data_IF_785930672437
#
_entry.id   IF_785930672437
#
_cell.length_a   1.000
_cell.length_b   1.000
_cell.length_c   1.000
_cell.angle_alpha   90.00
_cell.angle_beta   90.00
_cell.angle_gamma   90.00
#
_symmetry.space_group_name_H-M   'P 1'
#
loop_
_entity.id
_entity.type
_entity.pdbx_description
1 polymer ?
#
# COMPACT_ATOMS: atom_id res chain seq x y z
N UNK A 1 22.91 22.20 19.09
CA UNK A 1 21.08 22.66 19.20
C UNK A 1 20.91 22.26 17.96
N UNK A 2 19.93 21.10 18.26
CA UNK A 2 19.09 20.05 17.14
C UNK A 2 17.82 21.24 16.55
N UNK A 3 18.12 21.91 15.63
CA UNK A 3 16.51 22.50 14.86
C UNK A 3 15.88 21.33 14.03
N UNK A 4 14.57 21.34 15.12
CA UNK A 4 13.58 20.55 14.04
C UNK A 4 13.12 21.22 13.32
N UNK A 5 13.94 20.39 12.46
CA UNK A 5 12.99 20.53 10.96
C UNK A 5 11.45 21.09 11.18
N UNK A 6 10.91 22.03 10.93
CA UNK A 6 9.17 22.27 11.24
C UNK A 6 8.83 21.58 9.96
N UNK A 7 8.24 20.53 10.42
CA UNK A 7 7.30 20.03 9.91
C UNK A 7 6.18 20.69 9.26
N UNK A 8 6.18 20.75 8.01
CA UNK A 8 5.11 21.73 7.47
C UNK A 8 4.09 20.58 6.84
N UNK A 9 2.68 19.87 7.63
CA UNK A 9 1.93 19.29 6.61
C UNK A 9 1.28 19.86 6.14
N UNK A 10 1.62 19.71 4.43
CA UNK A 10 0.70 19.61 3.55
C UNK A 10 -0.35 18.89 3.25
N UNK A 11 -1.73 19.62 4.26
CA UNK A 11 -2.92 18.94 4.24
C UNK A 11 -3.87 19.64 3.06
N UNK A 12 -3.92 18.78 1.92
CA UNK A 12 -4.82 19.39 0.77
C UNK A 12 -5.98 19.62 1.91
N UNK A 13 -6.59 20.43 0.93
CA UNK A 13 -8.07 20.86 1.09
C UNK A 13 -9.05 19.67 1.67
N UNK A 14 -9.85 19.73 2.66
CA UNK A 14 -10.94 18.59 3.44
C UNK A 14 -12.06 18.91 2.00
N UNK A 15 -11.90 17.75 1.45
CA UNK A 15 -12.76 17.79 0.36
C UNK A 15 -13.55 16.59 0.39
N UNK A 16 -15.37 17.01 0.38
CA UNK A 16 -16.19 16.22 1.18
C UNK A 16 -16.68 15.64 -0.09
N UNK A 17 -16.23 15.73 -1.43
CA UNK A 17 -16.07 15.04 -2.82
C UNK A 17 -15.39 13.26 -3.21
N UNK A 18 -15.66 12.71 -2.96
CA UNK A 18 -15.04 11.18 -2.98
C UNK A 18 -14.40 11.27 -4.56
N UNK A 19 -15.00 11.48 -5.44
CA UNK A 19 -14.22 12.20 -6.79
C UNK A 19 -12.92 12.40 -7.08
N UNK A 20 -12.87 13.60 -5.75
CA UNK A 20 -11.40 14.09 -5.59
C UNK A 20 -10.07 13.82 -5.24
N UNK A 21 -10.38 12.45 -4.35
CA UNK A 21 -9.43 11.59 -3.79
C UNK A 21 -8.84 10.73 -4.69
N UNK A 22 -9.86 10.32 -5.55
CA UNK A 22 -9.28 9.16 -6.98
C UNK A 22 -8.37 10.48 -7.90
N UNK A 23 -8.64 11.79 -7.74
CA UNK A 23 -7.75 12.40 -8.46
C UNK A 23 -6.72 13.09 -8.55
N UNK A 24 -6.01 12.81 -7.16
CA UNK A 24 -4.97 13.33 -6.08
C UNK A 24 -4.15 12.18 -5.97
N UNK A 25 -2.88 12.72 -6.61
CA UNK A 25 -1.84 11.41 -6.47
C UNK A 25 -0.74 11.92 -5.48
N UNK A 26 -0.05 10.84 -5.02
CA UNK A 26 1.40 10.89 -4.40
C UNK A 26 2.49 10.27 -4.97
N UNK A 27 3.52 10.41 -4.71
CA UNK A 27 4.60 10.07 -5.72
C UNK A 27 6.24 9.77 -4.09
N UNK A 28 6.46 8.92 -3.78
CA UNK A 28 7.64 8.21 -3.25
C UNK A 28 9.22 7.73 -4.22
N UNK A 29 10.26 8.66 -4.49
CA UNK A 29 11.16 7.88 -4.73
C UNK A 29 12.13 7.38 -4.30
N UNK A 30 12.85 6.69 -4.51
CA UNK A 30 14.10 6.22 -3.74
C UNK A 30 15.56 6.28 -4.56
N UNK A 31 15.23 7.58 -5.32
CA UNK A 31 17.08 7.93 -5.88
C UNK A 31 17.51 7.19 -6.83
N UNK A 32 17.34 5.63 -7.16
CA UNK A 32 17.70 4.77 -7.96
C UNK A 32 16.35 4.66 -9.48
N UNK A 33 15.66 5.23 -9.90
CA UNK A 33 14.51 4.95 -10.53
C UNK A 33 13.47 4.16 -10.21
N UNK A 34 13.37 3.76 -8.73
CA UNK A 34 12.54 3.11 -8.74
C UNK A 34 11.57 3.83 -7.45
N UNK A 35 9.98 3.94 -7.46
CA UNK A 35 9.39 4.10 -6.44
C UNK A 35 7.70 3.27 -6.25
N UNK A 36 6.96 4.41 -5.26
CA UNK A 36 6.17 4.49 -4.97
C UNK A 36 5.03 5.42 -5.13
N UNK A 37 3.77 5.29 -5.93
CA UNK A 37 3.11 6.21 -6.19
C UNK A 37 1.72 5.78 -6.53
N UNK A 38 0.67 5.89 -5.96
CA UNK A 38 -0.81 5.57 -6.35
C UNK A 38 -1.75 7.13 -5.69
N UNK A 39 -3.16 7.14 -5.85
CA UNK A 39 -3.65 8.31 -5.39
C UNK A 39 -4.34 7.97 -3.74
N UNK A 40 -4.77 9.20 -3.16
CA UNK A 40 -4.76 9.47 -2.18
C UNK A 40 -6.11 8.34 -1.67
N UNK A 41 -7.05 8.24 -2.21
CA UNK A 41 -8.30 7.15 -1.96
C UNK A 41 -7.25 6.14 -1.54
N UNK A 42 -6.51 5.22 -2.30
CA UNK A 42 -6.13 4.21 -2.67
C UNK A 42 -6.19 2.85 -3.84
N UNK A 43 -6.98 3.91 -4.61
CA UNK A 43 -7.54 3.35 -5.92
C UNK A 43 -6.01 3.20 -6.89
N UNK A 44 -6.04 2.19 -7.67
CA UNK A 44 -4.65 1.84 -8.47
C UNK A 44 -5.96 2.71 -9.79
N UNK A 45 -5.67 3.89 -10.47
CA UNK A 45 -6.19 3.99 -11.38
C UNK A 45 -5.27 4.07 -13.09
N UNK A 46 -3.95 4.27 -12.65
CA UNK A 46 -2.91 4.21 -13.62
C UNK A 46 -1.86 2.66 -13.48
N UNK A 47 -1.74 2.96 -14.89
CA UNK A 47 -0.52 1.44 -14.95
C UNK A 47 0.57 1.25 -14.21
N UNK A 48 0.66 2.73 -13.74
CA UNK A 48 2.32 3.25 -13.14
C UNK A 48 2.28 3.00 -11.70
N UNK A 49 0.94 3.30 -11.35
CA UNK A 49 0.50 2.69 -9.50
C UNK A 49 1.20 1.94 -8.81
N UNK A 50 1.82 1.51 -8.00
CA UNK A 50 2.53 0.57 -7.49
C UNK A 50 2.88 1.46 -6.04
N UNK A 51 3.16 0.44 -5.13
CA UNK A 51 3.73 0.40 -3.80
C UNK A 51 5.23 0.11 -4.17
N UNK A 52 5.68 -0.52 -4.83
CA UNK A 52 6.92 -1.03 -5.50
C UNK A 52 6.88 -0.92 -6.99
N UNK A 53 7.60 -0.30 -7.16
CA UNK A 53 7.95 -0.01 -8.94
C UNK A 53 9.80 0.14 -9.22
N UNK A 54 9.62 -1.19 -8.94
CA UNK A 54 11.38 -1.40 -8.59
C UNK A 54 12.29 -0.73 -10.07
N UNK A 55 13.59 -0.18 -9.88
CA UNK A 55 14.13 -0.28 -11.21
C UNK A 55 15.56 -1.11 -10.74
N UNK A 56 14.96 -2.59 -11.93
CA UNK A 56 15.87 -3.84 -11.60
C UNK A 56 17.27 -3.01 -12.87
N UNK A 57 18.30 -3.71 -12.62
CA UNK A 57 19.25 -3.78 -13.81
C UNK A 57 18.93 -4.09 -15.69
N UNK A 58 19.61 -3.45 -16.39
CA UNK A 58 19.68 -3.73 -17.98
C UNK A 58 19.41 -5.48 -18.09
N UNK A 59 18.19 -5.88 -19.27
CA UNK A 59 17.47 -5.49 -19.37
C UNK A 59 16.03 -5.56 -18.62
N UNK A 60 16.45 -4.99 -17.51
CA UNK A 60 14.42 -5.75 -16.79
C UNK A 60 14.12 -4.71 -16.83
N UNK A 61 14.78 -3.09 -16.48
CA UNK A 61 14.34 -1.96 -16.16
C UNK A 61 13.18 -1.90 -15.27
N UNK A 62 12.30 -0.94 -15.28
CA UNK A 62 11.16 -0.67 -14.09
C UNK A 62 10.41 -1.78 -14.09
N UNK A 63 10.04 -2.42 -13.44
CA UNK A 63 8.64 -3.71 -12.95
C UNK A 63 8.15 -3.53 -11.70
N UNK A 64 6.97 -3.29 -11.82
CA UNK A 64 5.76 -3.32 -10.90
C UNK A 64 5.62 -4.68 -9.95
N UNK A 65 6.11 -4.40 -9.16
CA UNK A 65 6.44 -5.87 -7.80
C UNK A 65 5.37 -6.09 -6.76
N UNK A 66 5.07 -4.83 -6.16
CA UNK A 66 3.64 -5.01 -5.04
C UNK A 66 2.82 -3.82 -5.69
N UNK A 67 1.81 -3.95 -6.16
CA UNK A 67 0.64 -2.79 -7.13
C UNK A 67 -0.19 -2.26 -5.79
N UNK A 68 -0.61 -3.04 -4.64
CA UNK A 68 -0.96 -2.46 -3.78
C UNK A 68 -1.16 -3.09 -2.75
N UNK A 69 -1.50 -2.63 -0.88
CA UNK A 69 -1.98 -3.25 0.11
C UNK A 69 -3.33 -2.68 0.20
N UNK A 70 -3.92 -3.80 0.30
CA UNK A 70 -5.47 -3.60 0.77
C UNK A 70 -5.97 -4.06 2.75
N UNK A 71 -6.47 -3.11 3.53
CA UNK A 71 -6.25 -3.06 4.69
C UNK A 71 -7.76 -3.26 5.19
N UNK A 72 -7.83 -4.22 6.35
CA UNK A 72 -9.66 -5.00 6.81
C UNK A 72 -8.88 -4.26 8.09
N UNK A 73 -9.87 -3.87 9.28
CA UNK A 73 -9.43 -3.54 10.56
C UNK A 73 -10.74 -4.73 10.86
N UNK A 74 -10.88 -5.12 12.35
CA UNK A 74 -11.80 -5.70 13.32
C UNK A 74 -11.83 -5.14 14.18
N UNK A 75 -12.78 -4.59 14.80
CA UNK A 75 -12.82 -3.84 15.82
C UNK A 75 -13.59 -4.33 17.37
N UNK A 76 -12.87 -3.64 18.41
CA UNK A 76 -13.73 -4.18 19.25
C UNK A 76 -15.45 -4.78 19.25
N UNK A 77 -15.84 -5.49 19.28
CA UNK A 77 -17.32 -5.94 19.61
C UNK A 77 -17.32 -6.89 18.07
N UNK A 78 -16.27 -6.87 17.01
CA UNK A 78 -16.42 -7.77 15.81
C UNK A 78 -16.79 -6.90 14.46
N UNK A 79 -17.06 -5.94 14.75
CA UNK A 79 -17.08 -5.20 13.54
C UNK A 79 -15.98 -4.99 12.37
N UNK A 80 -16.74 -5.62 11.13
CA UNK A 80 -15.05 -5.71 10.15
C UNK A 80 -15.48 -3.82 9.12
N UNK A 81 -14.48 -3.18 8.75
CA UNK A 81 -14.39 -2.54 8.39
C UNK A 81 -12.95 -2.46 6.98
N UNK A 82 -13.21 -2.05 6.16
CA UNK A 82 -12.55 -2.18 4.88
C UNK A 82 -11.85 -0.38 4.47
N UNK A 83 -10.44 -0.53 4.59
CA UNK A 83 -10.34 0.55 4.18
C UNK A 83 -9.56 0.95 2.14
N UNK A 84 -9.82 -0.67 1.46
CA UNK A 84 -9.49 -0.48 0.27
C UNK A 84 -10.47 0.41 -0.25
N UNK A 85 -9.77 0.71 -1.59
CA UNK A 85 -10.53 1.41 -2.74
C UNK A 85 -10.44 0.36 -4.07
N UNK A 86 -11.29 0.03 -4.51
CA UNK A 86 -11.18 -0.98 -5.94
C UNK A 86 -12.27 -0.16 -6.70
N UNK A 87 -12.08 -0.68 -8.40
CA UNK A 87 -12.83 -0.45 -9.39
C UNK A 87 -12.80 -2.02 -10.03
N UNK A 88 -14.23 -1.71 -9.91
CA UNK A 88 -14.04 -2.86 -10.90
C UNK A 88 -15.07 -2.36 -12.51
N UNK A 89 -15.40 -3.37 -13.41
CA UNK A 89 -16.21 -2.99 -14.72
C UNK A 89 -17.45 -2.19 -14.65
N UNK A 90 -18.11 -2.59 -12.91
CA UNK A 90 -19.30 -2.09 -12.81
C UNK A 90 -19.79 -0.95 -12.17
N UNK A 91 -18.68 -0.83 -10.79
CA UNK A 91 -18.49 0.19 -10.05
C UNK A 91 -17.17 0.80 -9.65
N UNK A 92 -17.01 1.78 -9.39
CA UNK A 92 -16.40 2.55 -8.24
C UNK A 92 -16.07 2.22 -6.93
N UNK A 93 -15.70 1.43 -5.96
CA UNK A 93 -15.92 1.63 -4.42
C UNK A 93 -14.61 2.04 -3.54
N UNK A 94 -14.80 3.24 -2.87
CA UNK A 94 -14.31 3.50 -2.26
C UNK A 94 -14.40 3.53 -0.57
N UNK A 95 -14.18 2.66 -0.26
CA UNK A 95 -14.47 1.98 0.68
C UNK A 95 -13.85 2.45 2.58
N UNK A 96 -12.88 2.80 2.38
CA UNK A 96 -11.71 3.79 3.08
C UNK A 96 -12.29 4.97 3.15
N UNK A 97 -12.84 5.88 2.00
CA UNK A 97 -13.08 7.10 1.74
C UNK A 97 -13.83 7.87 3.19
N UNK A 98 -15.28 7.17 3.62
CA UNK A 98 -15.95 7.71 4.57
C UNK A 98 -14.69 7.73 6.11
N UNK A 99 -14.14 7.32 6.29
CA UNK A 99 -13.33 6.88 7.28
C UNK A 99 -11.54 8.22 7.19
N UNK A 100 -11.63 8.48 5.86
CA UNK A 100 -10.05 9.02 5.87
C UNK A 100 -10.29 10.28 6.59
N UNK A 101 -9.61 10.27 8.05
CA UNK A 101 -10.00 11.95 8.42
C UNK A 101 -9.05 12.90 7.78
N UNK A 102 -7.96 12.66 6.95
CA UNK A 102 -6.71 13.60 6.80
C UNK A 102 -5.89 12.56 5.80
N UNK A 103 -5.51 13.34 4.95
CA UNK A 103 -4.23 13.52 4.14
C UNK A 103 -3.56 14.39 4.54
N UNK A 104 -1.84 13.44 4.57
CA UNK A 104 -1.03 15.25 4.33
C UNK A 104 0.34 14.25 3.35
N UNK A 105 1.20 15.75 3.36
CA UNK A 105 2.86 15.13 3.03
C UNK A 105 3.52 15.69 4.59
N UNK A 106 4.42 14.65 5.15
CA UNK A 106 5.28 15.10 6.66
C UNK A 106 6.64 15.11 5.41
N UNK A 107 7.25 16.20 5.45
CA UNK A 107 8.68 16.01 4.80
C UNK A 107 8.46 15.42 3.09
N UNK A 108 7.31 15.48 2.64
CA UNK A 108 7.45 15.17 1.06
C UNK A 108 6.86 13.73 1.01
N UNK A 109 6.43 13.18 2.24
CA UNK A 109 6.23 11.38 2.71
C UNK A 109 4.73 11.96 3.17
N UNK A 110 3.68 10.74 2.35
CA UNK A 110 2.44 10.58 2.63
C UNK A 110 2.44 9.97 4.07
N UNK A 111 0.98 10.78 4.75
CA UNK A 111 0.44 9.95 5.68
C UNK A 111 -0.86 10.14 5.67
N UNK A 112 -1.68 9.15 6.02
CA UNK A 112 -3.06 8.67 5.92
C UNK A 112 -3.39 8.53 7.22
N UNK A 113 -4.54 9.42 7.95
CA UNK A 113 -5.42 8.93 9.27
C UNK A 113 -6.82 8.69 8.89
N UNK A 114 -7.16 7.77 9.48
CA UNK A 114 -8.65 7.04 9.52
C UNK A 114 -8.90 7.28 10.80
N UNK A 115 -10.24 7.43 10.80
CA UNK A 115 -10.84 7.41 12.05
C UNK A 115 -12.20 6.39 11.61
N UNK A 116 -11.90 5.52 12.13
CA UNK A 116 -13.47 4.38 12.53
C UNK A 116 -13.81 4.17 14.06
N UNK A 117 -15.06 4.71 14.28
CA UNK A 117 -15.67 5.02 15.49
C UNK A 117 -14.98 5.22 16.50
N UNK A 118 -13.58 6.35 16.40
CA UNK A 118 -13.00 6.88 17.22
C UNK A 118 -11.48 5.86 17.19
N UNK A 119 -11.66 4.77 16.69
CA UNK A 119 -10.41 4.26 16.46
C UNK A 119 -9.80 4.92 15.25
N UNK A 120 -8.13 5.23 15.62
CA UNK A 120 -7.98 5.92 14.25
C UNK A 120 -6.11 5.24 14.03
N UNK A 121 -6.26 4.90 12.86
CA UNK A 121 -5.27 4.56 12.27
C UNK A 121 -4.18 5.45 11.66
N UNK A 122 -3.34 5.52 11.71
CA UNK A 122 -2.35 6.18 10.87
C UNK A 122 -1.27 5.53 9.78
N UNK A 123 -1.38 5.75 8.81
CA UNK A 123 -0.43 4.68 7.82
C UNK A 123 0.54 5.88 6.84
N UNK A 124 1.45 5.03 6.52
CA UNK A 124 3.10 5.79 6.14
C UNK A 124 3.41 5.28 5.62
N UNK A 125 4.13 5.83 4.01
CA UNK A 125 5.18 4.96 3.28
C UNK A 125 6.23 5.59 3.02
N UNK A 126 7.51 5.00 3.13
CA UNK A 126 8.77 5.38 2.86
C UNK A 126 9.23 4.34 1.76
N UNK A 127 10.35 4.80 0.28
CA UNK A 127 11.63 3.92 0.15
C UNK A 127 12.61 4.33 0.46
N UNK A 128 13.02 3.09 0.91
CA UNK A 128 14.70 3.27 1.41
C UNK A 128 15.89 3.96 0.52
N UNK A 129 16.19 5.09 1.08
CA UNK A 129 17.06 5.37 -0.35
C UNK A 129 17.95 4.56 -0.92
N UNK A 130 18.13 4.29 -2.13
CA UNK A 130 19.05 3.38 -3.16
C UNK A 130 18.79 1.75 -3.23
N UNK A 131 17.51 1.49 -2.59
CA UNK A 131 17.32 0.85 -2.56
C UNK A 131 16.09 0.16 -2.60
N UNK A 132 15.44 -0.93 -3.73
CA UNK A 132 14.19 -1.61 -4.50
C UNK A 132 13.43 -1.67 -2.97
N UNK A 133 13.39 -1.11 -2.00
CA UNK A 133 12.16 -1.50 -0.98
C UNK A 133 11.15 -0.48 -0.35
N UNK A 134 10.43 -0.65 -0.10
CA UNK A 134 9.11 -0.19 0.66
C UNK A 134 8.75 -0.24 2.09
N UNK A 135 9.14 0.64 2.61
CA UNK A 135 8.28 0.25 4.04
C UNK A 135 6.84 1.13 4.62
N UNK A 136 6.12 0.41 4.83
CA UNK A 136 4.92 0.94 5.01
C UNK A 136 4.90 0.55 6.53
N UNK A 137 4.26 1.87 7.16
CA UNK A 137 3.96 1.74 9.03
C UNK A 137 2.85 1.99 9.39
N UNK A 138 2.14 1.16 9.77
CA UNK A 138 0.57 1.24 10.57
C UNK A 138 0.95 1.63 11.81
N UNK A 139 0.48 2.37 12.46
CA UNK A 139 0.19 3.00 13.80
C UNK A 139 -1.32 3.12 14.35
N UNK A 140 -2.02 2.41 15.30
CA UNK A 140 -3.23 2.75 16.27
C UNK A 140 -2.41 3.80 17.31
N UNK A 141 -3.34 4.74 16.92
CA UNK A 141 -3.06 6.08 17.76
C UNK A 141 -3.83 6.86 18.58
N UNK A 142 -5.18 5.86 18.03
CA UNK A 142 -6.21 6.40 19.40
C UNK A 142 -7.35 5.22 19.21
N UNK A 143 -8.33 4.65 19.75
CA UNK A 143 -9.40 3.52 20.05
C UNK A 143 -9.23 2.41 21.17
N UNK A 144 -10.21 1.89 21.68
CA UNK A 144 -10.02 1.30 22.79
C UNK A 144 -9.94 -0.33 22.60
N UNK A 145 -9.54 -1.13 22.77
CA UNK A 145 -9.01 -2.39 22.88
C UNK A 145 -8.36 -2.62 21.58
N UNK A 146 -7.92 -3.92 21.80
CA UNK A 146 -6.94 -4.62 20.29
C UNK A 146 -7.95 -4.97 19.20
N UNK A 147 -7.36 -4.43 18.19
CA UNK A 147 -8.11 -4.44 16.95
C UNK A 147 -7.06 -5.47 16.36
N UNK A 148 -7.83 -6.29 15.44
CA UNK A 148 -7.59 -7.41 14.49
C UNK A 148 -6.91 -6.54 13.10
N UNK A 149 -5.84 -6.41 12.97
CA UNK A 149 -5.08 -5.77 11.49
C UNK A 149 -4.89 -6.73 10.58
N UNK A 150 -5.56 -6.38 9.26
CA UNK A 150 -5.60 -7.56 8.30
C UNK A 150 -5.13 -7.06 6.99
N UNK A 151 -3.81 -7.02 6.09
CA UNK A 151 -3.28 -6.40 5.17
C UNK A 151 -3.15 -7.77 4.25
N UNK A 152 -3.49 -7.45 2.85
CA UNK A 152 -3.87 -8.23 1.46
C UNK A 152 -3.09 -7.57 0.76
N UNK A 153 -1.24 -8.62 0.57
CA UNK A 153 -0.93 -7.58 -0.35
C UNK A 153 -1.12 -7.62 -1.96
N UNK A 154 -1.37 -7.13 -2.78
CA UNK A 154 -1.30 -6.92 -4.23
C UNK A 154 -0.36 -7.28 -5.18
N UNK A 155 -0.28 -8.55 -5.67
CA UNK A 155 0.84 -8.78 -6.08
C UNK A 155 1.06 -8.51 -7.78
N UNK A 156 1.80 -8.19 -8.80
CA UNK A 156 1.86 -8.18 -9.90
C UNK A 156 3.34 -8.03 -10.34
N UNK A 157 4.12 -9.01 -11.11
CA UNK A 157 5.30 -8.81 -11.63
C UNK A 157 4.84 -8.70 -13.23
N UNK A 158 5.48 -7.43 -13.19
CA UNK A 158 4.80 -7.32 -14.74
C UNK A 158 6.26 -5.81 -15.58
N UNK A 159 6.57 -5.74 -16.10
CA UNK A 159 7.46 -4.54 -16.69
C UNK A 159 6.68 -3.49 -16.81
N UNK A 160 7.17 -2.45 -16.75
CA UNK A 160 6.53 -0.76 -16.20
C UNK A 160 5.26 -0.33 -17.63
N UNK A 161 5.91 -0.88 -18.89
CA UNK A 161 5.21 -0.61 -20.10
C UNK A 161 4.13 -1.64 -20.79
N UNK A 162 4.39 -2.99 -19.99
CA UNK A 162 3.44 -4.04 -20.60
C UNK A 162 1.71 -3.94 -20.33
N UNK A 163 0.91 -4.59 -21.24
CA UNK A 163 -0.40 -4.49 -20.60
C UNK A 163 -1.06 -4.60 -18.92
N UNK A 164 -1.85 -3.73 -18.22
CA UNK A 164 -2.26 -4.06 -17.07
C UNK A 164 -3.47 -5.40 -17.04
N UNK A 165 -3.84 -6.08 -18.22
CA UNK A 165 -4.47 -6.86 -18.23
C UNK A 165 -3.91 -8.08 -18.77
N UNK A 166 -2.41 -7.92 -19.04
CA UNK A 166 -1.74 -9.54 -19.43
C UNK A 166 -1.52 -10.31 -18.41
N UNK A 167 -1.60 -11.85 -18.74
CA UNK A 167 -2.29 -12.69 -17.43
C UNK A 167 -1.10 -12.46 -16.08
N UNK A 168 -2.14 -12.95 -15.29
CA UNK A 168 -0.87 -12.76 -13.90
C UNK A 168 0.35 -13.99 -14.15
N UNK A 169 1.57 -13.08 -14.10
CA UNK A 169 2.70 -14.78 -13.91
C UNK A 169 2.06 -15.33 -12.47
N UNK A 170 2.27 -16.64 -12.92
CA UNK A 170 2.73 -17.71 -11.57
C UNK A 170 3.31 -17.34 -10.73
N UNK A 171 3.02 -17.12 -9.39
CA UNK A 171 4.25 -17.02 -8.61
C UNK A 171 3.92 -18.34 -7.42
N UNK A 172 4.90 -18.74 -6.50
CA UNK A 172 4.80 -19.45 -5.53
C UNK A 172 5.65 -18.76 -4.57
N UNK A 173 4.32 -18.48 -3.07
CA UNK A 173 4.88 -17.80 -1.88
C UNK A 173 5.54 -19.07 -1.25
N UNK A 174 6.85 -18.38 -0.53
CA UNK A 174 7.53 -19.43 0.35
C UNK A 174 7.59 -18.38 1.74
N UNK A 175 7.35 -19.28 2.79
CA UNK A 175 7.37 -18.79 4.14
C UNK A 175 8.67 -19.16 4.59
N UNK A 176 10.09 -18.56 5.14
CA UNK A 176 10.90 -18.56 5.40
C UNK A 176 10.90 -18.20 6.96
N UNK A 177 11.04 -18.80 7.96
CA UNK A 177 11.10 -18.13 9.03
C UNK A 177 9.69 -17.25 9.03
N UNK A 178 10.23 -15.55 9.59
CA UNK A 178 9.25 -14.17 9.34
C UNK A 178 9.12 -13.52 8.26
N UNK A 179 9.58 -14.27 7.39
CA UNK A 179 10.16 -13.62 5.79
C UNK A 179 9.10 -14.50 4.55
N UNK A 180 8.36 -13.71 4.12
CA UNK A 180 7.39 -14.30 2.88
C UNK A 180 7.87 -14.10 1.28
N UNK A 181 8.83 -14.98 0.84
CA UNK A 181 9.25 -14.88 -0.77
C UNK A 181 8.39 -14.89 -1.58
N UNK A 182 7.62 -13.76 -2.72
CA UNK A 182 6.99 -14.10 -4.04
C UNK A 182 8.12 -14.45 -4.63
N UNK A 183 7.90 -15.83 -5.41
CA UNK A 183 9.32 -15.67 -6.60
C UNK A 183 8.17 -16.74 -7.76
N UNK A 184 8.32 -15.72 -8.85
CA UNK A 184 7.70 -15.57 -10.10
C UNK A 184 8.82 -16.26 -11.17
N UNK A 185 8.37 -15.53 -11.73
CA UNK A 185 9.48 -15.74 -13.66
C UNK A 185 10.83 -15.26 -12.57
N UNK A 186 11.68 -16.14 -13.45
CA UNK A 186 13.33 -16.40 -12.59
C UNK A 186 14.06 -15.30 -13.13
N UNK A 187 13.53 -14.62 -14.59
CA UNK A 187 14.49 -12.93 -14.47
C UNK A 187 13.65 -12.16 -13.70
N UNK A 188 13.25 -12.15 -13.20
CA UNK A 188 12.62 -11.18 -11.74
C UNK A 188 13.46 -11.41 -10.41
N UNK A 189 13.77 -10.59 -9.36
CA UNK A 189 14.23 -11.26 -8.11
C UNK A 189 12.91 -11.34 -7.52
N UNK A 190 13.23 -11.97 -6.64
CA UNK A 190 11.83 -12.04 -5.08
C UNK A 190 11.73 -11.17 -5.07
N UNK A 191 10.28 -11.07 -4.42
CA UNK A 191 9.43 -9.86 -3.89
C UNK A 191 9.77 -10.68 -2.55
N UNK A 192 10.16 -10.03 -1.55
CA UNK A 192 10.76 -10.65 -0.26
C UNK A 192 10.13 -9.32 0.74
N UNK A 193 9.17 -10.21 1.80
CA UNK A 193 8.44 -9.17 2.68
C UNK A 193 8.53 -9.88 3.95
N UNK A 194 8.25 -8.66 4.97
CA UNK A 194 8.82 -9.07 6.13
C UNK A 194 7.34 -8.03 7.00
N UNK A 195 6.60 -8.74 8.00
CA UNK A 195 5.89 -7.85 8.73
C UNK A 195 6.75 -7.87 10.49
N UNK A 196 7.33 -6.93 10.96
CA UNK A 196 7.05 -6.16 11.95
C UNK A 196 6.15 -6.26 13.10
N UNK A 197 5.22 -6.89 13.64
CA UNK A 197 4.51 -6.73 14.94
C UNK A 197 4.54 -8.00 15.96
N UNK A 198 3.83 -7.02 17.09
CA UNK A 198 3.95 -8.47 18.31
C UNK A 198 3.82 -9.37 17.76
N UNK A 199 1.76 -9.69 17.35
CA UNK A 199 1.44 -11.23 17.72
C UNK A 199 1.50 -11.01 15.90
N UNK A 200 1.49 -11.83 15.01
CA UNK A 200 1.53 -11.49 13.52
C UNK A 200 1.07 -13.17 12.85
N UNK A 201 0.46 -13.20 12.09
CA UNK A 201 -0.26 -14.55 11.67
C UNK A 201 -0.19 -14.26 9.57
N UNK A 202 0.22 -14.90 8.88
CA UNK A 202 -0.04 -15.17 7.86
C UNK A 202 -0.92 -16.33 7.59
N UNK A 203 -1.95 -16.03 6.39
CA UNK A 203 -3.10 -16.66 6.28
C UNK A 203 -2.73 -17.00 4.72
N UNK A 204 -2.59 -17.28 3.85
CA UNK A 204 -2.66 -18.54 2.53
C UNK A 204 -4.31 -18.63 2.52
N UNK A 205 -4.97 -18.00 1.64
CA UNK A 205 -6.66 -18.43 1.41
C UNK A 205 -6.82 -18.61 0.11
N UNK A 206 -6.55 -19.84 -0.52
CA UNK A 206 -6.27 -20.27 -2.01
C UNK A 206 -8.00 -19.90 -2.32
N UNK A 207 -8.47 -19.27 -3.03
CA UNK A 207 -9.81 -18.85 -3.24
C UNK A 207 -9.71 -19.58 -4.64
N UNK A 208 -10.68 -20.97 -4.71
CA UNK A 208 -11.28 -21.44 -6.57
C UNK A 208 -12.20 -20.28 -6.30
N UNK A 209 -11.08 -19.62 -7.79
CA UNK A 209 -12.40 -19.11 -8.84
C UNK A 209 -13.27 -19.96 -9.65
N UNK A 210 -14.30 -20.47 -9.01
CA UNK A 210 -15.36 -21.12 -9.77
C UNK A 210 -16.47 -20.21 -10.31
#
# INVERSE_FOLDING_TARGET
MSGAAAVRPVTPPADADPARQVQREWLVTNGIGGYASGTVSGLVTRRYHGWLVAALPNPLGRVVMLTHLSEQLRLPGGRRVELRAEETEARLELHGDPYLAEFSLVDGLPRWRYNVDGTVLEKRVVLAHRHNMVHVTYRLVAGDGDVLFQLRPSIHFRHYEAAVNSELARYSPLAVNDRYDIVGDPSFPPLRMRLHAGDTAFTHRPKTIS
#
